data_IF_573453836160
#
_entry.id   IF_573453836160
#
_cell.length_a   1.000
_cell.length_b   1.000
_cell.length_c   1.000
_cell.angle_alpha   90.00
_cell.angle_beta   90.00
_cell.angle_gamma   90.00
#
_symmetry.space_group_name_H-M   'P 1'
#
loop_
_entity.id
_entity.type
_entity.pdbx_description
1 polymer ?
#
# COMPACT_ATOMS: atom_id res chain seq x y z
N UNK A 1 28.43 -11.52 -31.06
CA UNK A 1 28.63 -10.05 -31.61
C UNK A 1 27.43 -9.54 -31.72
N UNK A 2 26.90 -8.56 -30.96
CA UNK A 2 25.54 -7.84 -30.66
C UNK A 2 25.37 -6.66 -31.47
N UNK A 3 24.67 -7.02 -32.09
CA UNK A 3 24.59 -5.53 -33.34
C UNK A 3 23.33 -4.47 -32.74
N UNK A 4 24.21 -3.30 -32.27
CA UNK A 4 23.18 -2.35 -31.97
C UNK A 4 22.23 -1.64 -33.18
N UNK A 5 21.08 -1.77 -32.73
CA UNK A 5 19.90 -0.92 -33.43
C UNK A 5 20.15 0.25 -33.40
N UNK A 6 20.65 1.30 -34.02
CA UNK A 6 20.58 2.63 -33.71
C UNK A 6 19.22 2.57 -33.89
N UNK A 7 18.53 3.29 -33.09
CA UNK A 7 17.32 4.45 -33.57
C UNK A 7 17.88 5.90 -33.08
N UNK A 8 17.50 6.18 -35.08
CA UNK A 8 17.89 8.12 -34.35
C UNK A 8 16.79 8.63 -33.90
N UNK A 9 17.48 9.29 -32.35
CA UNK A 9 16.96 10.00 -31.27
C UNK A 9 17.40 12.00 -31.35
N UNK A 10 16.65 12.09 -32.44
CA UNK A 10 17.39 14.03 -32.69
C UNK A 10 16.59 14.73 -31.71
N UNK A 11 16.87 14.12 -30.65
CA UNK A 11 16.16 15.46 -29.45
C UNK A 11 17.15 14.36 -28.27
N UNK A 12 17.50 15.78 -27.39
CA UNK A 12 18.57 15.70 -26.01
C UNK A 12 17.91 14.64 -25.02
N UNK A 13 17.58 13.30 -25.05
CA UNK A 13 16.85 12.03 -24.27
C UNK A 13 18.34 11.76 -23.53
N UNK A 14 18.78 11.44 -22.47
CA UNK A 14 19.46 10.61 -22.11
C UNK A 14 18.98 9.74 -21.28
N UNK A 15 19.30 8.77 -22.16
CA UNK A 15 19.41 7.53 -21.34
C UNK A 15 19.69 6.95 -20.06
N UNK A 16 19.30 7.18 -19.07
CA UNK A 16 19.86 7.10 -17.62
C UNK A 16 19.20 6.10 -16.02
N UNK A 17 18.12 5.78 -16.85
CA UNK A 17 17.33 4.12 -16.28
C UNK A 17 18.22 2.79 -16.98
N UNK A 18 18.83 1.86 -16.66
CA UNK A 18 18.77 0.74 -16.86
C UNK A 18 18.84 -0.20 -16.01
N UNK A 19 18.13 -1.26 -16.67
CA UNK A 19 18.26 -2.91 -16.31
C UNK A 19 18.96 -3.50 -16.37
N UNK A 20 19.64 -4.60 -14.82
CA UNK A 20 21.13 -4.60 -14.86
C UNK A 20 20.42 -6.04 -14.31
N UNK A 21 20.59 -7.33 -14.74
CA UNK A 21 20.43 -8.89 -14.47
C UNK A 21 21.34 -9.16 -14.57
N UNK A 22 21.54 -10.97 -14.18
CA UNK A 22 22.51 -11.40 -14.28
C UNK A 22 22.74 -12.15 -15.31
N UNK A 23 23.81 -12.84 -16.18
CA UNK A 23 23.83 -13.58 -17.23
C UNK A 23 23.16 -14.81 -17.35
N UNK A 24 22.31 -15.54 -16.40
CA UNK A 24 21.56 -16.74 -15.99
C UNK A 24 20.09 -15.84 -16.31
N UNK A 25 19.49 -14.54 -15.58
CA UNK A 25 18.56 -13.93 -16.02
C UNK A 25 18.06 -13.72 -17.37
N UNK A 26 19.36 -13.31 -18.34
CA UNK A 26 19.06 -12.62 -19.32
C UNK A 26 18.00 -12.99 -20.31
N UNK A 27 18.52 -14.96 -20.86
CA UNK A 27 17.59 -15.59 -21.49
C UNK A 27 15.93 -16.17 -21.40
N UNK A 28 15.79 -15.29 -19.97
CA UNK A 28 14.01 -15.47 -19.80
C UNK A 28 13.24 -14.12 -19.85
N UNK A 29 13.92 -12.72 -20.34
CA UNK A 29 13.50 -11.58 -20.80
C UNK A 29 12.92 -11.93 -21.64
N UNK A 30 11.80 -11.92 -22.01
CA UNK A 30 10.68 -11.96 -23.34
C UNK A 30 10.63 -10.81 -23.79
N UNK A 31 10.21 -9.48 -23.37
CA UNK A 31 10.14 -8.11 -23.59
C UNK A 31 10.75 -6.96 -22.84
N UNK A 32 11.01 -6.27 -23.26
CA UNK A 32 11.73 -4.62 -22.80
C UNK A 32 11.68 -3.66 -23.29
N UNK A 33 10.72 -2.87 -22.85
CA UNK A 33 10.29 -1.36 -23.80
C UNK A 33 10.77 -0.13 -22.56
N UNK A 34 10.61 0.50 -23.45
CA UNK A 34 10.68 2.42 -22.73
C UNK A 34 9.33 2.76 -23.27
N UNK A 35 8.37 2.91 -22.56
CA UNK A 35 7.08 3.04 -22.70
C UNK A 35 7.26 5.14 -23.10
N UNK A 36 6.09 5.63 -23.68
CA UNK A 36 5.76 6.71 -23.81
C UNK A 36 6.11 7.86 -22.27
N UNK A 37 6.59 8.77 -22.32
CA UNK A 37 6.32 9.94 -21.18
C UNK A 37 5.05 10.12 -20.57
N UNK A 38 4.76 9.74 -19.26
CA UNK A 38 3.61 10.18 -19.02
C UNK A 38 3.57 10.73 -17.95
N UNK A 39 3.16 12.32 -17.76
CA UNK A 39 3.49 13.35 -16.81
C UNK A 39 2.62 13.01 -15.48
N UNK A 40 2.14 12.13 -15.77
CA UNK A 40 1.28 11.35 -14.16
C UNK A 40 2.28 10.90 -13.51
N UNK A 41 3.47 10.15 -13.96
CA UNK A 41 4.04 8.66 -13.26
C UNK A 41 5.61 9.50 -12.76
N UNK A 42 6.05 10.58 -13.63
CA UNK A 42 7.27 10.89 -13.57
C UNK A 42 7.00 12.53 -13.91
N UNK A 43 8.16 13.36 -13.86
CA UNK A 43 8.00 14.51 -14.17
C UNK A 43 9.28 14.90 -15.28
N UNK A 44 10.28 13.74 -15.19
CA UNK A 44 11.59 13.44 -15.94
C UNK A 44 11.96 12.62 -16.66
N UNK A 45 11.27 11.04 -16.57
CA UNK A 45 11.66 9.34 -16.38
C UNK A 45 10.33 8.90 -17.74
N UNK A 46 10.66 8.22 -18.58
CA UNK A 46 10.00 7.47 -18.98
C UNK A 46 9.84 6.15 -18.18
N UNK A 47 8.80 5.10 -18.22
CA UNK A 47 8.40 4.08 -17.57
C UNK A 47 8.85 2.73 -18.49
N UNK A 48 10.25 2.49 -17.78
CA UNK A 48 10.33 0.43 -18.00
C UNK A 48 9.30 -0.39 -17.81
N UNK A 49 9.19 -0.90 -19.15
CA UNK A 49 8.37 -1.99 -19.11
C UNK A 49 9.52 -3.32 -19.42
N UNK A 50 9.10 -4.63 -18.28
CA UNK A 50 9.82 -5.67 -18.89
C UNK A 50 9.27 -6.69 -18.30
N UNK A 51 8.84 -8.04 -19.53
CA UNK A 51 8.55 -8.97 -19.09
C UNK A 51 9.21 -10.46 -18.88
N UNK A 52 9.13 -11.35 -17.77
CA UNK A 52 10.54 -12.19 -17.35
C UNK A 52 9.78 -13.61 -17.20
N UNK A 53 9.65 -14.53 -19.10
CA UNK A 53 9.47 -15.90 -18.57
C UNK A 53 9.96 -16.87 -17.78
N UNK A 54 9.21 -17.10 -16.27
CA UNK A 54 9.79 -17.80 -15.73
C UNK A 54 8.87 -19.44 -15.71
N UNK A 55 9.47 -20.10 -15.45
CA UNK A 55 9.05 -21.52 -15.81
C UNK A 55 9.41 -21.80 -14.31
N UNK A 56 8.70 -21.36 -13.22
CA UNK A 56 8.71 -21.50 -11.97
C UNK A 56 8.00 -22.86 -11.17
N UNK A 57 8.06 -24.09 -11.11
CA UNK A 57 7.79 -24.42 -9.95
C UNK A 57 7.93 -23.72 -8.62
N UNK A 58 7.21 -23.48 -8.03
CA UNK A 58 7.05 -21.96 -7.51
C UNK A 58 7.11 -23.22 -5.79
N UNK A 59 8.79 -23.42 -5.64
CA UNK A 59 8.83 -23.44 -3.95
C UNK A 59 8.89 -22.43 -3.43
N UNK A 60 8.01 -21.82 -2.73
CA UNK A 60 7.75 -20.79 -1.57
C UNK A 60 9.06 -20.61 -0.78
N UNK A 61 10.66 -20.02 -1.16
CA UNK A 61 11.01 -19.26 -0.11
C UNK A 61 11.38 -17.54 -0.32
N UNK A 62 10.37 -17.51 0.07
CA UNK A 62 9.93 -15.49 0.45
C UNK A 62 10.86 -14.86 1.71
N UNK A 63 11.38 -14.49 1.81
CA UNK A 63 12.32 -13.61 1.90
C UNK A 63 11.81 -12.22 1.74
N UNK A 64 11.22 -11.43 2.19
CA UNK A 64 10.61 -10.27 1.57
C UNK A 64 10.21 -8.88 2.84
N UNK A 65 11.11 -8.37 2.89
CA UNK A 65 11.47 -7.27 4.16
C UNK A 65 10.07 -6.48 4.06
N UNK A 66 9.33 -5.87 4.59
CA UNK A 66 7.95 -5.20 5.20
C UNK A 66 7.99 -4.09 5.07
N UNK A 67 6.78 -3.24 4.40
CA UNK A 67 6.72 -2.15 4.59
C UNK A 67 6.11 -2.51 6.01
N UNK A 68 5.76 -1.17 6.65
CA UNK A 68 5.11 -0.85 7.62
C UNK A 68 3.42 -0.60 7.62
N UNK A 69 2.52 -1.91 7.24
CA UNK A 69 1.16 -2.29 7.12
C UNK A 69 1.74 -3.04 8.06
N UNK A 70 0.66 -2.39 9.43
CA UNK A 70 0.25 -3.17 10.55
C UNK A 70 -1.16 -4.78 10.17
N UNK A 71 -1.19 -5.09 9.36
CA UNK A 71 -1.72 -6.21 8.68
C UNK A 71 -0.58 -7.75 9.65
N UNK A 72 -1.17 -8.26 10.61
CA UNK A 72 -0.53 -9.41 10.74
C UNK A 72 -0.75 -10.34 9.29
N UNK A 73 0.32 -10.87 9.00
CA UNK A 73 0.95 -11.52 8.02
C UNK A 73 1.06 -12.94 8.38
N UNK A 74 0.61 -13.95 7.76
CA UNK A 74 0.37 -15.40 7.97
C UNK A 74 1.49 -15.60 7.91
N UNK A 75 2.48 -16.59 8.40
CA UNK A 75 4.01 -17.18 8.71
C UNK A 75 4.06 -18.62 8.54
N UNK A 76 4.26 -19.31 7.68
CA UNK A 76 4.42 -20.80 7.81
C UNK A 76 5.14 -21.49 9.28
N UNK A 77 6.08 -20.51 9.89
CA UNK A 77 6.20 -20.84 11.36
C UNK A 77 5.33 -20.86 12.38
N UNK A 78 3.77 -20.14 12.35
CA UNK A 78 2.85 -19.80 13.42
C UNK A 78 1.78 -20.69 12.86
N UNK A 79 2.25 -21.72 12.32
CA UNK A 79 0.29 -23.26 11.85
C UNK A 79 0.86 -23.73 13.12
N UNK A 80 1.52 -23.86 13.85
CA UNK A 80 1.99 -25.47 14.68
C UNK A 80 1.37 -24.68 16.11
N UNK A 81 1.38 -23.00 16.22
CA UNK A 81 1.41 -22.53 17.37
C UNK A 81 -0.43 -21.93 17.14
N UNK A 82 -1.20 -22.06 16.24
CA UNK A 82 -2.37 -21.53 15.71
C UNK A 82 -3.22 -22.73 16.20
N UNK A 83 -2.66 -23.93 15.65
CA UNK A 83 -3.24 -25.15 15.37
C UNK A 83 -3.26 -25.59 17.07
N UNK A 84 -2.45 -25.55 18.18
CA UNK A 84 -2.07 -25.66 19.40
C UNK A 84 -3.16 -24.73 20.13
N UNK A 85 -3.08 -24.07 19.85
CA UNK A 85 -4.61 -22.96 20.27
C UNK A 85 -5.62 -23.38 20.26
N UNK A 86 -6.48 -24.03 18.86
CA UNK A 86 -7.49 -24.24 18.85
C UNK A 86 -7.76 -25.80 19.74
N UNK A 87 -6.58 -26.30 19.75
CA UNK A 87 -6.27 -28.19 20.35
C UNK A 87 -6.63 -27.57 22.10
N UNK A 88 -6.03 -26.62 22.63
CA UNK A 88 -5.98 -26.09 23.83
C UNK A 88 -7.24 -25.74 24.33
N UNK A 89 -8.38 -25.42 23.28
CA UNK A 89 -9.69 -25.02 23.34
C UNK A 89 -10.88 -26.42 22.78
N UNK A 90 -10.00 -27.63 23.35
CA UNK A 90 -10.44 -28.71 22.65
C UNK A 90 -12.31 -29.05 23.15
N UNK A 91 -12.09 -28.82 24.86
CA UNK A 91 -13.14 -29.25 25.59
C UNK A 91 -14.79 -28.62 25.34
N UNK A 92 -13.73 -26.60 24.89
CA UNK A 92 -15.24 -26.25 24.62
C UNK A 92 -15.60 -26.30 22.92
N UNK A 93 -14.98 -26.83 22.19
CA UNK A 93 -15.42 -27.39 20.95
C UNK A 93 -16.36 -28.82 20.99
N UNK A 94 -15.92 -29.80 21.93
CA UNK A 94 -16.60 -30.81 22.24
C UNK A 94 -18.34 -30.15 22.47
N UNK A 95 -17.75 -29.92 24.13
CA UNK A 95 -19.52 -28.97 24.39
C UNK A 95 -20.72 -28.44 23.35
N UNK A 96 -19.91 -27.77 22.19
CA UNK A 96 -20.39 -26.84 20.90
C UNK A 96 -20.91 -28.26 20.03
N UNK A 97 -20.34 -29.18 20.09
CA UNK A 97 -20.89 -30.29 19.20
C UNK A 97 -21.78 -31.05 20.42
N UNK A 98 -21.47 -31.71 21.25
CA UNK A 98 -22.77 -31.93 22.49
C UNK A 98 -24.07 -31.40 22.38
N UNK A 99 -23.95 -29.96 22.38
CA UNK A 99 -25.00 -29.36 22.29
C UNK A 99 -25.78 -28.92 20.88
N UNK A 100 -24.64 -28.94 19.69
CA UNK A 100 -25.53 -29.15 18.41
C UNK A 100 -26.30 -30.61 18.25
N UNK A 101 -25.66 -31.59 18.97
CA UNK A 101 -26.35 -32.90 18.37
C UNK A 101 -28.02 -32.94 19.66
N UNK A 102 -27.59 -32.17 20.69
CA UNK A 102 -29.10 -32.38 21.56
C UNK A 102 -30.28 -31.49 20.80
N UNK A 103 -29.84 -30.61 20.10
CA UNK A 103 -30.61 -29.35 19.39
C UNK A 103 -31.43 -29.76 18.49
N UNK A 104 -32.93 -30.75 18.45
CA UNK A 104 -34.02 -31.21 17.14
C UNK A 104 -34.37 -30.01 16.43
N UNK A 105 -34.53 -28.97 16.80
CA UNK A 105 -34.89 -27.97 15.63
C UNK A 105 -34.57 -26.65 16.51
N UNK A 106 -33.28 -26.37 15.91
CA UNK A 106 -32.55 -24.65 16.47
C UNK A 106 -32.99 -23.64 16.30
N UNK A 107 -33.31 -22.46 17.23
CA UNK A 107 -34.00 -21.41 16.55
C UNK A 107 -32.81 -20.00 16.17
N UNK A 108 -33.10 -19.48 15.77
CA UNK A 108 -32.18 -18.11 15.64
C UNK A 108 -31.12 -17.91 16.28
N UNK A 109 -31.41 -17.44 17.36
CA UNK A 109 -30.51 -17.42 18.11
C UNK A 109 -29.61 -18.38 19.04
N UNK A 110 -30.49 -19.54 19.16
CA UNK A 110 -29.32 -20.90 19.29
C UNK A 110 -28.03 -20.98 18.15
N UNK A 111 -28.63 -20.75 16.98
CA UNK A 111 -27.16 -20.64 15.67
C UNK A 111 -26.46 -19.60 15.90
N UNK A 112 -26.97 -18.35 15.59
CA UNK A 112 -26.25 -16.92 16.20
C UNK A 112 -25.20 -17.03 17.25
N UNK A 113 -25.51 -18.06 18.71
CA UNK A 113 -24.90 -18.46 19.95
C UNK A 113 -23.79 -19.13 19.37
N UNK A 114 -23.87 -20.45 18.63
CA UNK A 114 -22.80 -21.49 18.35
C UNK A 114 -21.74 -20.79 17.38
N UNK A 115 -22.40 -20.13 16.62
CA UNK A 115 -21.65 -19.43 15.40
C UNK A 115 -20.55 -18.16 16.16
N UNK A 116 -21.62 -17.38 17.24
CA UNK A 116 -20.08 -16.94 18.46
C UNK A 116 -19.36 -17.63 18.98
N UNK A 117 -19.68 -18.41 19.43
CA UNK A 117 -18.69 -19.56 19.82
C UNK A 117 -17.47 -20.14 19.10
N UNK A 118 -18.20 -20.75 18.10
CA UNK A 118 -16.78 -20.82 16.86
C UNK A 118 -16.44 -19.50 16.84
N UNK A 119 -16.76 -18.65 16.64
CA UNK A 119 -15.59 -17.44 15.94
C UNK A 119 -14.68 -17.11 17.04
N UNK A 120 -15.23 -17.02 18.22
CA UNK A 120 -14.58 -16.51 19.47
C UNK A 120 -13.60 -17.48 19.84
N UNK A 121 -13.23 -19.02 19.19
CA UNK A 121 -12.56 -20.16 19.30
C UNK A 121 -11.58 -19.36 18.24
N UNK A 122 -11.89 -19.77 17.01
CA UNK A 122 -10.72 -18.65 16.28
C UNK A 122 -10.06 -17.66 16.24
N UNK A 123 -10.86 -16.24 16.91
CA UNK A 123 -10.42 -15.52 17.12
C UNK A 123 -9.40 -15.21 18.55
N UNK A 124 -9.61 -16.20 19.77
CA UNK A 124 -8.45 -16.84 20.30
C UNK A 124 -7.05 -17.04 20.43
N UNK A 125 -7.20 -18.09 19.28
CA UNK A 125 -6.33 -18.83 19.03
C UNK A 125 -5.50 -17.33 17.86
N UNK A 126 -6.07 -16.76 16.78
CA UNK A 126 -5.25 -15.91 16.40
C UNK A 126 -4.81 -14.82 17.16
N UNK A 127 -5.37 -14.56 17.97
CA UNK A 127 -4.52 -13.19 19.08
C UNK A 127 -3.71 -14.28 19.40
N UNK A 128 -3.78 -15.35 20.02
CA UNK A 128 -2.39 -15.89 20.71
C UNK A 128 -1.02 -16.20 19.64
N UNK A 129 -1.62 -16.94 18.24
CA UNK A 129 -0.79 -16.59 17.26
C UNK A 129 -0.10 -15.28 17.01
N UNK A 130 -0.90 -14.48 16.61
CA UNK A 130 -0.09 -13.28 16.05
C UNK A 130 -0.32 -12.28 16.85
N UNK A 131 -0.78 -12.31 18.36
CA UNK A 131 -0.81 -11.06 19.26
C UNK A 131 -2.43 -10.36 19.15
N UNK A 132 -2.64 -9.76 20.18
CA UNK A 132 -3.91 -9.08 19.21
C UNK A 132 -3.57 -7.54 19.21
N UNK A 133 -4.35 -7.14 18.00
CA UNK A 133 -4.06 -5.77 17.49
C UNK A 133 -3.95 -5.01 18.75
N UNK A 134 -3.10 -4.13 19.17
CA UNK A 134 -3.07 -3.07 20.27
C UNK A 134 -4.08 -2.00 19.09
N UNK A 135 -5.16 -1.66 19.64
CA UNK A 135 -6.01 -0.03 19.26
C UNK A 135 -4.82 0.95 19.28
N UNK A 136 -3.79 1.22 18.78
CA UNK A 136 -2.89 1.63 18.31
C UNK A 136 -3.20 2.94 17.77
N UNK A 137 -4.35 3.65 18.03
CA UNK A 137 -4.64 5.49 17.53
C UNK A 137 -4.78 6.19 18.51
N UNK A 138 -3.86 6.47 19.59
CA UNK A 138 -3.39 7.88 19.90
C UNK A 138 -3.21 8.26 18.65
N UNK A 139 -3.17 8.36 17.19
CA UNK A 139 -2.60 9.25 16.33
C UNK A 139 -1.88 10.27 16.99
N UNK A 140 -0.48 10.28 17.15
CA UNK A 140 -0.17 11.54 17.59
C UNK A 140 -0.04 12.37 16.18
N UNK A 141 -0.63 13.56 16.85
CA UNK A 141 -1.05 14.48 15.79
C UNK A 141 0.02 15.46 15.54
N UNK A 142 1.09 15.17 16.12
CA UNK A 142 2.93 15.60 16.00
C UNK A 142 3.62 16.09 14.72
N UNK A 143 3.04 15.26 13.94
CA UNK A 143 3.64 14.98 12.44
C UNK A 143 2.73 15.56 11.28
N UNK A 144 2.05 16.30 11.16
CA UNK A 144 1.55 16.74 10.23
C UNK A 144 2.13 18.31 9.89
N UNK A 145 2.70 17.99 8.60
CA UNK A 145 3.45 19.67 7.27
C UNK A 145 2.45 20.17 7.59
N UNK A 146 2.82 21.52 8.08
CA UNK A 146 2.24 22.78 8.62
C UNK A 146 1.63 22.97 7.36
N UNK A 147 2.02 22.85 6.01
CA UNK A 147 2.16 23.49 4.88
C UNK A 147 0.83 22.69 4.10
N UNK A 148 0.45 20.63 4.62
CA UNK A 148 -0.23 20.34 4.44
C UNK A 148 -2.14 20.17 4.52
N UNK A 149 -2.48 21.30 4.41
CA UNK A 149 -3.98 21.77 4.65
C UNK A 149 -5.22 20.56 4.70
N UNK A 150 -6.23 21.09 5.12
CA UNK A 150 -7.42 20.56 4.99
C UNK A 150 -8.03 20.06 3.59
N UNK A 151 -7.37 21.35 2.54
CA UNK A 151 -8.01 21.42 1.12
C UNK A 151 -6.49 20.71 0.55
N UNK A 152 -5.60 20.09 0.75
CA UNK A 152 -4.64 19.23 0.43
C UNK A 152 -5.36 17.95 0.52
N UNK A 153 -5.70 17.49 2.03
CA UNK A 153 -6.60 16.28 2.33
C UNK A 153 -7.58 16.09 1.30
N UNK A 154 -8.44 17.05 1.23
CA UNK A 154 -9.67 16.73 0.31
C UNK A 154 -9.72 16.35 -1.35
N UNK A 155 -8.56 17.23 -1.75
CA UNK A 155 -7.63 17.04 -3.34
C UNK A 155 -7.24 15.69 -3.52
N UNK A 156 -6.40 14.92 -2.21
CA UNK A 156 -5.65 13.95 -2.63
C UNK A 156 -6.69 12.97 -2.20
N UNK A 157 -8.07 13.11 -1.61
CA UNK A 157 -9.17 12.13 -1.40
C UNK A 157 -9.85 11.96 -2.67
N UNK A 158 -10.21 13.14 -3.77
CA UNK A 158 -10.62 13.27 -4.84
C UNK A 158 -9.72 12.10 -5.71
N UNK A 159 -8.47 12.84 -5.80
CA UNK A 159 -7.45 12.15 -7.14
C UNK A 159 -7.49 10.15 -6.49
N UNK A 160 -7.54 10.17 -5.16
CA UNK A 160 -7.52 8.90 -4.62
C UNK A 160 -8.81 7.95 -5.48
N UNK A 161 -9.99 8.61 -5.03
CA UNK A 161 -11.10 8.21 -5.67
C UNK A 161 -10.99 7.98 -7.38
N UNK A 162 -11.15 9.28 -8.20
CA UNK A 162 -10.75 8.58 -9.64
C UNK A 162 -9.59 8.08 -10.09
N UNK A 163 -8.42 7.29 -9.31
CA UNK A 163 -7.61 7.08 -9.61
C UNK A 163 -8.60 5.61 -9.26
N UNK A 164 -8.61 4.91 -8.10
CA UNK A 164 -9.67 3.51 -7.74
C UNK A 164 -10.78 3.59 -9.28
N UNK A 165 -11.17 4.50 -9.38
CA UNK A 165 -12.61 4.49 -10.78
C UNK A 165 -12.00 4.17 -11.88
N UNK A 166 -10.80 4.62 -12.71
CA UNK A 166 -9.83 4.45 -13.07
C UNK A 166 -9.24 2.67 -13.51
N UNK A 167 -8.68 2.28 -12.44
CA UNK A 167 -8.61 0.97 -12.07
C UNK A 167 -9.51 0.09 -12.41
N UNK A 168 -10.44 0.13 -11.90
CA UNK A 168 -12.20 -0.30 -11.85
C UNK A 168 -12.53 -0.57 -13.53
N UNK A 169 -12.47 -0.01 -14.25
CA UNK A 169 -13.05 0.84 -15.51
C UNK A 169 -11.87 2.01 -16.26
N UNK A 170 -11.10 1.15 -17.26
CA UNK A 170 -10.31 1.69 -18.17
C UNK A 170 -10.52 2.11 -19.36
N UNK A 171 -11.08 3.38 -19.07
CA UNK A 171 -12.03 3.98 -19.97
C UNK A 171 -11.14 5.07 -20.11
N UNK A 172 -11.51 6.04 -21.77
CA UNK A 172 -10.79 7.51 -21.88
C UNK A 172 -11.28 8.17 -20.95
N UNK A 173 -12.81 8.39 -21.11
CA UNK A 173 -13.55 9.11 -19.71
C UNK A 173 -12.83 9.49 -18.20
N UNK A 174 -12.63 8.22 -17.73
CA UNK A 174 -12.34 7.75 -16.19
C UNK A 174 -10.50 7.88 -16.05
N UNK A 175 -9.96 8.03 -17.35
CA UNK A 175 -8.40 8.96 -17.17
C UNK A 175 -8.73 10.36 -17.16
N UNK A 176 -9.24 10.89 -18.33
CA UNK A 176 -9.87 11.85 -18.55
C UNK A 176 -9.64 13.02 -17.13
N UNK A 177 -10.62 11.95 -16.49
CA UNK A 177 -11.25 12.42 -14.90
C UNK A 177 -9.78 12.12 -14.20
N UNK A 178 -9.57 11.41 -13.88
CA UNK A 178 -8.25 10.84 -13.02
C UNK A 178 -7.31 11.97 -13.16
N UNK A 179 -7.16 12.34 -14.50
CA UNK A 179 -5.76 13.52 -15.15
C UNK A 179 -5.85 14.35 -14.28
N UNK A 180 -7.60 15.12 -14.56
CA UNK A 180 -7.95 16.38 -14.09
C UNK A 180 -7.98 16.68 -12.40
N UNK A 181 -8.45 15.52 -11.69
CA UNK A 181 -7.97 15.39 -10.28
C UNK A 181 -6.37 15.63 -10.28
N UNK A 182 -5.86 14.70 -10.37
CA UNK A 182 -4.19 14.74 -10.55
C UNK A 182 -3.98 16.12 -10.57
N UNK A 183 -4.34 16.76 -11.64
CA UNK A 183 -3.56 18.22 -11.92
C UNK A 183 -4.04 19.43 -10.18
N UNK A 184 -5.81 19.15 -9.90
CA UNK A 184 -5.93 19.61 -8.79
C UNK A 184 -5.17 19.57 -8.18
N UNK A 185 -4.70 17.73 -7.72
CA UNK A 185 -4.39 17.57 -6.32
C UNK A 185 -2.84 18.51 -6.15
N UNK A 186 -2.09 18.63 -7.32
CA UNK A 186 -0.83 19.34 -7.75
C UNK A 186 -0.60 20.47 -7.22
N UNK A 187 -1.55 21.61 -8.04
CA UNK A 187 -2.27 22.60 -7.67
C UNK A 187 -1.99 22.52 -6.27
N UNK A 188 -2.90 22.45 -5.71
CA UNK A 188 -3.38 22.58 -4.27
C UNK A 188 -1.90 22.14 -3.14
N UNK A 189 -1.39 21.27 -3.64
CA UNK A 189 0.28 20.94 -2.78
C UNK A 189 0.95 22.25 -2.97
N UNK A 190 1.36 22.57 -4.24
CA UNK A 190 2.07 23.73 -4.03
C UNK A 190 1.57 24.99 -3.80
N UNK A 191 0.41 25.01 -4.39
CA UNK A 191 -0.11 26.45 -3.01
C UNK A 191 0.29 26.26 -1.34
N UNK A 192 -0.01 25.82 -0.83
CA UNK A 192 0.00 24.93 0.08
C UNK A 192 1.65 25.31 0.66
N UNK A 193 2.20 24.81 0.23
CA UNK A 193 3.49 24.72 0.10
C UNK A 193 4.39 25.98 0.01
N UNK A 194 4.06 26.62 -1.12
CA UNK A 194 4.55 28.39 -1.29
C UNK A 194 4.19 29.12 -0.31
N UNK A 195 2.32 29.11 0.01
CA UNK A 195 2.02 29.78 1.23
C UNK A 195 2.76 29.40 2.62
N UNK A 196 3.32 28.62 2.80
CA UNK A 196 4.11 28.03 4.13
C UNK A 196 5.24 28.49 3.70
N UNK A 197 6.15 28.66 2.58
CA UNK A 197 7.48 29.21 2.43
C UNK A 197 7.56 30.90 2.73
N UNK A 198 6.67 31.42 2.20
CA UNK A 198 6.13 32.79 2.23
C UNK A 198 6.09 33.11 3.87
N UNK A 199 4.92 32.39 4.31
CA UNK A 199 5.51 32.36 6.10
C UNK A 199 6.40 32.27 6.81
N UNK A 200 7.22 31.31 6.09
CA UNK A 200 8.41 31.08 7.06
C UNK A 200 9.72 32.15 6.67
N UNK A 201 9.30 33.13 5.43
CA UNK A 201 10.31 33.90 5.49
C UNK A 201 9.84 35.01 5.64
N UNK A 202 8.40 35.09 5.62
CA UNK A 202 8.30 36.64 7.20
C UNK A 202 8.66 36.81 8.51
N UNK A 203 8.85 35.21 8.92
CA UNK A 203 8.87 35.03 10.48
C UNK A 203 10.43 35.60 10.50
N UNK A 204 11.25 34.46 9.64
CA UNK A 204 12.40 35.04 9.52
C UNK A 204 12.80 36.25 9.14
N UNK A 205 12.26 37.24 8.76
CA UNK A 205 12.35 38.54 8.42
C UNK A 205 12.34 39.49 9.56
N UNK A 206 11.31 38.82 10.27
CA UNK A 206 10.53 39.59 11.29
C UNK A 206 11.47 39.55 12.74
N UNK A 207 12.08 38.04 13.04
CA UNK A 207 13.07 37.88 14.21
C UNK A 207 14.09 38.53 13.89
N UNK A 208 14.29 38.23 12.81
CA UNK A 208 16.16 38.98 12.48
C UNK A 208 16.08 40.54 12.56
N UNK A 209 14.73 40.99 12.28
CA UNK A 209 15.03 42.36 12.61
C UNK A 209 14.66 43.05 13.78
N UNK A 210 13.97 42.30 14.86
CA UNK A 210 13.36 42.89 16.27
C UNK A 210 13.64 42.02 16.96
N UNK A 211 14.22 40.73 17.04
CA UNK A 211 15.10 39.78 18.15
C UNK A 211 16.42 39.47 17.85
N UNK A 212 17.30 40.15 17.25
CA UNK A 212 18.08 39.63 17.00
C UNK A 212 19.43 38.50 17.18
N UNK A 213 19.20 38.65 18.84
CA UNK A 213 19.84 38.47 19.73
C UNK A 213 19.34 36.65 19.98
N UNK A 214 18.12 36.54 19.31
CA UNK A 214 17.62 34.95 19.43
C UNK A 214 17.65 34.46 17.68
N UNK A 215 18.60 34.87 16.90
CA UNK A 215 18.90 34.13 16.00
C UNK A 215 20.11 33.65 15.95
#
# INVERSE_FOLDING_TARGET
MGEFIKTDISGGCSLIDYLIVSSEIFPFIVDFNVLDFDPLFSDTHSRQHFTIKCNARVVHENQFNQSDNNYQIWVNGKRDIFVDAIIDQQDSIDSILVNLEEVNTPTQDEINNIVNKISNIFVSAANKTFGKKQSSYDVDNSKFDPWFTTKCHEKRRLFQRAKRKYGWARNAHNKAEMKKASKLYKRELNRGFSGYSFRMEEEIRKTSKFNPKEF
#
